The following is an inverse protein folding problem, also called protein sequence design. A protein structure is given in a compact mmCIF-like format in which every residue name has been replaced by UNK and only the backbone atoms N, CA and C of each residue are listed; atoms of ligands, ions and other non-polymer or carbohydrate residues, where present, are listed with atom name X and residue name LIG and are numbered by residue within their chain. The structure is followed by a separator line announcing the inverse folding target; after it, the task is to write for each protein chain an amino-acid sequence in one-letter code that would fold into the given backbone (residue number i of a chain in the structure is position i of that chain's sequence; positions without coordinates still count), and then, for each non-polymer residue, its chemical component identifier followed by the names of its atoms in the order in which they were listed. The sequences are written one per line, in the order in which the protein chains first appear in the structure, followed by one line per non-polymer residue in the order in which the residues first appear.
data_IF_837233238286
#
_entry.id   IF_837233238286
#
_cell.length_a   1.000
_cell.length_b   1.000
_cell.length_c   1.000
_cell.angle_alpha   90.00
_cell.angle_beta   90.00
_cell.angle_gamma   90.00
#
_symmetry.space_group_name_H-M   'P 1'
#
loop_
_entity.id
_entity.type
_entity.pdbx_description
1 polymer ?
#
# COMPACT_ATOMS: atom_id res chain seq x y z
N UNK A 1 3.64 -19.02 -1.41
CA UNK A 1 4.77 -18.49 -1.92
C UNK A 1 5.61 -19.31 -1.67
N UNK A 2 6.33 -19.56 -3.05
CA UNK A 2 7.24 -20.00 -3.66
C UNK A 2 8.72 -19.31 -3.36
N UNK A 3 9.78 -19.41 -3.27
CA UNK A 3 11.15 -18.74 -3.38
C UNK A 3 11.06 -17.89 -4.41
N UNK A 4 11.20 -18.15 -5.73
CA UNK A 4 10.29 -17.53 -7.23
C UNK A 4 9.74 -16.11 -6.83
N UNK A 5 8.27 -16.26 -6.30
CA UNK A 5 7.30 -15.57 -5.89
C UNK A 5 7.83 -14.28 -4.81
N UNK A 6 8.23 -14.87 -3.74
CA UNK A 6 8.65 -14.16 -3.44
C UNK A 6 10.03 -13.40 -3.26
N UNK A 7 10.75 -13.43 -4.11
CA UNK A 7 11.86 -12.65 -4.72
C UNK A 7 11.37 -11.36 -5.85
N UNK A 8 9.65 -11.58 -5.85
CA UNK A 8 9.46 -10.83 -6.69
C UNK A 8 8.62 -9.70 -6.26
N UNK A 9 7.83 -10.37 -5.05
CA UNK A 9 7.21 -9.98 -4.19
C UNK A 9 7.83 -8.60 -3.05
N UNK A 10 8.83 -9.32 -3.03
CA UNK A 10 9.65 -8.14 -1.68
C UNK A 10 10.76 -7.52 -2.33
N UNK A 11 10.39 -6.12 -2.71
CA UNK A 11 11.14 -5.16 -3.55
C UNK A 11 11.98 -4.55 -2.63
N UNK A 12 11.81 -4.70 -1.71
CA UNK A 12 13.23 -4.33 -0.84
C UNK A 12 13.57 -4.54 0.29
N UNK A 13 14.54 -4.40 0.79
CA UNK A 13 14.65 -4.60 1.99
C UNK A 13 14.91 -4.57 3.22
N UNK A 14 14.50 -2.70 3.23
CA UNK A 14 14.18 -1.61 4.20
C UNK A 14 13.01 -1.23 3.71
N UNK A 15 12.05 -1.22 4.76
CA UNK A 15 10.53 -0.44 4.77
C UNK A 15 10.40 0.76 4.72
N UNK A 16 9.63 1.67 4.25
CA UNK A 16 10.08 3.09 4.51
C UNK A 16 9.46 4.02 6.13
N UNK A 17 9.27 4.84 5.99
CA UNK A 17 9.28 5.60 7.19
C UNK A 17 7.68 5.48 7.69
N UNK A 18 6.81 5.07 7.33
CA UNK A 18 5.31 4.90 7.27
C UNK A 18 5.12 4.57 5.72
N UNK A 19 3.46 4.80 5.49
CA UNK A 19 3.00 4.42 4.26
C UNK A 19 3.18 5.57 3.22
N UNK A 20 3.56 5.25 1.96
CA UNK A 20 3.95 6.12 0.70
C UNK A 20 3.18 7.53 0.50
N UNK A 21 1.96 7.07 0.52
CA UNK A 21 1.02 8.15 0.55
C UNK A 21 0.68 9.07 1.99
N UNK A 22 1.06 8.69 3.23
CA UNK A 22 1.08 9.78 3.92
C UNK A 22 -0.20 10.22 4.30
N UNK A 23 -0.28 11.70 4.70
CA UNK A 23 -1.48 12.46 4.83
C UNK A 23 -2.17 13.48 3.51
N UNK A 24 -1.72 12.41 2.66
CA UNK A 24 -1.75 13.08 1.54
C UNK A 24 -3.28 13.19 1.18
N UNK A 25 -4.26 14.44 0.68
CA UNK A 25 -5.49 14.71 0.54
C UNK A 25 -6.24 13.11 -0.43
N UNK A 26 -5.56 13.21 -1.72
CA UNK A 26 -5.33 12.19 -2.71
C UNK A 26 -4.48 11.51 -2.75
N UNK A 27 -4.67 10.25 -3.21
CA UNK A 27 -3.51 9.29 -3.69
C UNK A 27 -3.10 10.34 -4.98
N UNK A 28 -1.69 10.11 -4.68
CA UNK A 28 -0.81 10.97 -5.95
C UNK A 28 -0.04 10.31 -6.60
N UNK A 29 0.12 10.13 -7.80
CA UNK A 29 1.25 10.01 -9.02
C UNK A 29 2.43 10.11 -8.36
N UNK A 30 3.63 9.28 -8.19
CA UNK A 30 4.42 9.60 -8.13
C UNK A 30 4.64 10.07 -6.77
N UNK A 31 4.44 9.95 -5.60
CA UNK A 31 5.02 9.59 -4.15
C UNK A 31 6.13 9.07 -3.74
N UNK A 32 6.49 9.37 -3.24
CA UNK A 32 7.65 8.63 -2.37
C UNK A 32 7.23 8.70 -1.27
N UNK A 33 7.98 7.73 -0.27
CA UNK A 33 7.75 7.65 1.11
C UNK A 33 8.50 8.85 1.89
N UNK A 34 7.58 9.02 2.79
CA UNK A 34 7.89 10.44 3.27
C UNK A 34 9.01 10.82 4.13
N UNK A 35 9.92 11.69 3.68
CA UNK A 35 11.68 12.08 4.32
C UNK A 35 11.35 12.19 5.48
N UNK A 36 10.51 14.11 6.02
CA UNK A 36 10.62 14.54 7.16
C UNK A 36 9.24 14.96 7.77
N UNK A 37 9.10 14.48 9.05
CA UNK A 37 8.44 15.65 9.96
C UNK A 37 8.51 15.02 11.15
N UNK A 38 9.07 13.88 11.86
CA UNK A 38 9.26 14.02 13.20
C UNK A 38 10.33 12.80 13.96
N UNK A 39 11.41 13.11 13.25
CA UNK A 39 12.73 11.78 13.38
C UNK A 39 13.00 12.75 14.47
N UNK A 40 13.05 12.02 15.61
CA UNK A 40 13.65 12.56 17.16
C UNK A 40 15.38 12.69 16.79
N UNK A 41 16.16 13.51 17.43
CA UNK A 41 17.30 13.26 17.25
C UNK A 41 17.95 12.83 18.37
N UNK A 42 16.97 12.59 18.96
CA UNK A 42 17.75 11.99 20.34
C UNK A 42 18.29 10.08 19.83
N UNK A 43 17.67 10.11 18.57
CA UNK A 43 18.52 8.34 18.12
C UNK A 43 18.05 7.40 18.34
N UNK A 44 16.59 7.40 18.73
CA UNK A 44 15.46 6.58 18.91
C UNK A 44 15.83 5.56 17.49
N UNK A 45 15.81 6.22 16.56
CA UNK A 45 15.69 5.83 14.86
C UNK A 45 17.10 5.70 14.70
N UNK A 46 17.54 4.82 15.16
CA UNK A 46 19.41 4.00 15.23
C UNK A 46 19.25 3.32 13.66
N UNK A 47 19.34 3.81 12.64
CA UNK A 47 19.42 2.92 11.41
C UNK A 47 18.71 3.60 10.01
N UNK A 48 17.99 4.69 9.67
CA UNK A 48 17.46 4.74 8.35
C UNK A 48 18.53 5.66 7.87
N UNK A 49 19.57 4.84 6.98
CA UNK A 49 20.02 5.21 5.78
C UNK A 49 19.52 4.64 4.67
N UNK A 50 18.86 6.23 4.21
CA UNK A 50 18.52 6.36 3.03
C UNK A 50 19.46 5.24 1.96
N UNK A 51 19.44 4.78 1.36
CA UNK A 51 20.63 3.75 0.42
C UNK A 51 19.80 4.45 -0.72
N UNK A 52 21.04 5.27 -1.56
CA UNK A 52 20.66 5.32 -3.00
C UNK A 52 19.73 4.55 -3.19
N UNK A 53 18.62 4.73 -3.74
CA UNK A 53 16.91 4.27 -4.67
C UNK A 53 16.01 3.49 -3.80
N UNK A 54 16.19 3.55 -2.57
CA UNK A 54 15.08 2.62 -2.07
C UNK A 54 13.97 3.64 -1.97
N UNK A 55 13.82 4.78 -1.17
CA UNK A 55 12.76 5.70 -1.85
C UNK A 55 11.94 5.35 -3.01
N UNK A 56 12.83 5.56 -4.09
CA UNK A 56 12.60 5.62 -5.68
C UNK A 56 11.77 4.05 -5.64
N UNK A 57 12.02 2.89 -5.63
CA UNK A 57 11.39 2.10 -5.82
C UNK A 57 10.25 1.64 -4.93
N UNK A 58 9.70 2.35 -4.35
CA UNK A 58 8.64 2.62 -3.10
C UNK A 58 7.74 3.68 -4.03
N UNK A 59 7.94 4.31 -4.43
CA UNK A 59 7.44 5.14 -5.92
C UNK A 59 5.79 4.79 -5.88
N UNK A 60 4.33 5.38 -5.53
CA UNK A 60 3.45 5.51 -6.58
C UNK A 60 3.32 5.48 -7.43
N UNK A 61 3.08 4.19 -7.95
CA UNK A 61 3.30 4.47 -10.25
C UNK A 61 1.79 3.86 -9.97
N UNK A 62 0.78 4.16 -10.68
CA UNK A 62 -0.36 3.49 -11.29
C UNK A 62 -0.65 2.66 -12.23
N UNK A 63 -0.08 3.08 -13.18
CA UNK A 63 0.27 2.36 -14.50
C UNK A 63 1.03 1.32 -14.86
N UNK A 64 2.31 1.13 -13.37
CA UNK A 64 2.84 -0.28 -13.25
C UNK A 64 3.25 0.19 -11.98
N UNK A 65 2.60 -0.90 -10.67
CA UNK A 65 2.69 -1.26 -10.11
C UNK A 65 3.36 -2.33 -9.27
N UNK A 66 4.23 -2.11 -8.55
CA UNK A 66 5.48 -2.91 -7.99
C UNK A 66 5.30 -3.94 -7.40
N UNK A 67 6.08 -5.46 -7.81
CA UNK A 67 5.81 -6.41 -6.75
C UNK A 67 4.85 -7.56 -7.56
N UNK A 68 4.54 -8.52 -7.13
CA UNK A 68 4.25 -9.16 -7.87
C UNK A 68 2.41 -9.39 -8.45
N UNK A 69 2.15 -9.59 -9.29
CA UNK A 69 0.68 -9.56 -10.09
C UNK A 69 -0.06 -10.77 -9.14
N UNK A 70 -1.26 -10.52 -9.05
CA UNK A 70 -2.24 -11.78 -8.57
C UNK A 70 -1.98 -12.76 -9.29
N UNK A 71 -2.09 -12.77 -10.49
CA UNK A 71 -2.04 -13.98 -11.98
C UNK A 71 -0.98 -14.54 -11.45
N UNK A 72 0.42 -14.07 -11.03
CA UNK A 72 1.62 -14.79 -11.14
C UNK A 72 1.61 -15.44 -9.34
N UNK A 73 0.70 -15.22 -8.50
CA UNK A 73 0.98 -16.39 -7.12
C UNK A 73 -0.05 -17.15 -7.38
N UNK A 74 0.95 -18.34 -6.41
CA UNK A 74 0.34 -19.33 -6.01
C UNK A 74 -0.91 -19.83 -5.21
N UNK A 75 -2.02 -20.69 -5.35
CA UNK A 75 -3.15 -20.95 -4.89
C UNK A 75 -3.59 -20.61 -3.90
N UNK A 76 -2.65 -20.66 -2.61
CA UNK A 76 -2.43 -20.63 -1.56
C UNK A 76 -2.09 -19.00 -1.10
N UNK A 77 -1.28 -18.82 -1.98
CA UNK A 77 -0.82 -17.11 -1.78
C UNK A 77 -2.24 -16.12 -2.09
N UNK A 78 -2.86 -16.96 -3.29
CA UNK A 78 -3.73 -15.92 -3.92
C UNK A 78 -5.04 -15.82 -2.96
N UNK A 79 -5.40 -16.79 -1.98
CA UNK A 79 -6.52 -17.30 -1.47
C UNK A 79 -5.85 -16.12 -0.30
N UNK A 80 -4.54 -16.02 0.63
CA UNK A 80 -4.49 -15.12 1.65
C UNK A 80 -4.27 -13.81 1.15
N UNK A 81 -4.43 -13.48 0.05
CA UNK A 81 -4.21 -12.28 -0.62
C UNK A 81 -5.76 -11.50 -0.62
N UNK A 82 -6.76 -12.37 -1.13
CA UNK A 82 -8.11 -12.20 -1.11
C UNK A 82 -8.80 -11.92 0.54
N UNK A 83 -7.96 -12.89 1.15
CA UNK A 83 -8.64 -12.97 2.45
C UNK A 83 -8.12 -11.46 3.04
N UNK A 84 -7.30 -11.17 2.88
CA UNK A 84 -6.17 -9.60 3.54
C UNK A 84 -7.31 -8.31 2.92
N UNK A 85 -7.69 -8.02 1.66
CA UNK A 85 -8.22 -7.44 0.72
C UNK A 85 -10.07 -7.47 1.51
N UNK A 86 -9.98 -8.52 1.69
CA UNK A 86 -11.76 -8.71 2.53
C UNK A 86 -11.54 -8.45 3.81
N UNK A 87 -10.73 -8.53 4.24
CA UNK A 87 -10.01 -8.08 5.80
C UNK A 87 -10.35 -6.27 5.76
N UNK A 88 -9.52 -5.71 4.74
CA UNK A 88 -9.90 -4.26 4.88
C UNK A 88 -11.17 -3.70 4.55
N UNK A 89 -11.66 -4.68 3.16
CA UNK A 89 -13.08 -4.20 3.11
C UNK A 89 -14.03 -4.43 4.20
N UNK A 90 -13.94 -4.76 5.00
CA UNK A 90 -14.72 -5.66 6.11
C UNK A 90 -14.65 -4.61 7.02
N UNK A 91 -14.40 -3.66 7.06
CA UNK A 91 -14.47 -2.66 7.83
C UNK A 91 -15.33 -1.27 7.78
N UNK A 92 -15.50 -1.87 6.52
CA UNK A 92 -17.22 -0.88 5.45
C UNK A 92 -18.71 -1.41 6.70
N UNK A 93 -19.79 -0.92 6.58
CA UNK A 93 -20.74 -1.39 7.08
C UNK A 93 -21.16 -3.07 5.92
N UNK A 94 -21.84 -3.67 6.28
CA UNK A 94 -21.39 -5.11 5.48
C UNK A 94 -22.35 -4.99 4.44
N UNK A 95 -22.97 -4.73 4.14
CA UNK A 95 -24.31 -4.28 2.27
C UNK A 95 -23.14 -3.61 1.71
N UNK A 96 -21.98 -2.56 2.10
CA UNK A 96 -20.83 -1.80 1.05
C UNK A 96 -19.99 -2.98 1.32
N UNK A 97 -19.55 -3.48 2.30
CA UNK A 97 -18.23 -4.40 2.25
C UNK A 97 -18.51 -5.37 1.37
N UNK A 98 -19.86 -5.83 0.82
CA UNK A 98 -20.37 -7.13 0.06
C UNK A 98 -20.12 -6.17 -1.21
N UNK A 99 -20.99 -5.26 -1.43
CA UNK A 99 -21.12 -5.05 -2.78
C UNK A 99 -20.09 -4.14 -3.16
N UNK A 100 -18.92 -3.92 -2.42
CA UNK A 100 -17.20 -3.78 -2.79
C UNK A 100 -16.41 -4.51 -3.19
N UNK A 101 -16.76 -5.94 -2.35
CA UNK A 101 -15.91 -6.98 -3.07
C UNK A 101 -16.59 -7.59 -3.77
N UNK A 102 -17.67 -7.98 -4.52
CA UNK A 102 -18.20 -8.00 -5.96
C UNK A 102 -17.70 -7.08 -6.99
N UNK A 103 -17.27 -6.21 -7.06
CA UNK A 103 -16.51 -5.68 -8.23
C UNK A 103 -15.05 -6.38 -8.16
N UNK A 104 -14.48 -6.83 -6.96
CA UNK A 104 -12.82 -7.59 -7.18
C UNK A 104 -13.44 -9.02 -7.67
N UNK A 105 -14.19 -9.54 -7.16
CA UNK A 105 -14.58 -11.06 -7.89
C UNK A 105 -14.98 -10.62 -9.56
N UNK A 106 -15.32 -9.58 -10.19
CA UNK A 106 -16.28 -9.28 -11.37
C UNK A 106 -15.29 -8.74 -11.89
N UNK A 107 -13.82 -8.85 -11.99
CA UNK A 107 -12.75 -9.17 -12.62
C UNK A 107 -11.76 -7.83 -12.31
N UNK A 108 -11.94 -6.94 -11.05
CA UNK A 108 -10.54 -6.67 -11.01
C UNK A 108 -9.17 -6.67 -10.28
N UNK A 109 -9.57 -8.17 -9.81
CA UNK A 109 -8.49 -9.08 -9.44
C UNK A 109 -7.52 -9.28 -10.08
N UNK A 110 -7.26 -9.41 -11.36
CA UNK A 110 -6.63 -9.54 -12.57
C UNK A 110 -5.04 -8.61 -11.99
N UNK A 111 -5.79 -6.96 -11.99
CA UNK A 111 -4.89 -5.78 -11.78
C UNK A 111 -4.32 -5.54 -10.41
N UNK A 112 -4.28 -6.60 -9.24
CA UNK A 112 -4.12 -6.67 -8.15
C UNK A 112 -2.34 -6.76 -8.00
N UNK A 113 -1.56 -6.06 -7.94
CA UNK A 113 -0.56 -6.25 -7.25
C UNK A 113 -0.14 -6.65 -5.65
N UNK A 114 0.98 -7.16 -5.30
CA UNK A 114 1.68 -7.35 -3.93
C UNK A 114 2.93 -6.62 -3.96
N UNK A 115 3.46 -6.08 -3.03
CA UNK A 115 4.32 -5.98 -3.04
C UNK A 115 5.00 -5.75 -1.51
N UNK A 116 5.86 -6.24 -0.87
CA UNK A 116 6.68 -6.14 0.01
C UNK A 116 7.88 -5.62 0.51
N UNK A 117 8.11 -4.66 2.03
CA UNK A 117 9.68 -3.84 2.15
C UNK A 117 9.39 -4.59 3.65
N UNK A 118 11.34 -4.64 3.81
CA UNK A 118 11.78 -4.95 5.33
C UNK A 118 11.99 -6.12 5.59
N UNK A 119 11.68 -6.54 7.12
CA UNK A 119 12.41 -7.79 7.53
C UNK A 119 11.05 -8.62 7.02
N UNK A 120 11.69 -10.05 7.39
CA UNK A 120 11.04 -11.23 6.84
C UNK A 120 10.53 -11.90 8.45
N UNK A 121 10.77 -11.82 9.05
CA UNK A 121 10.45 -12.32 10.69
C UNK A 121 9.74 -11.40 11.34
N UNK A 122 9.35 -12.26 12.73
CA UNK A 122 8.15 -11.50 13.52
C UNK A 122 9.20 -10.44 13.98
N UNK A 123 8.23 -9.56 14.35
CA UNK A 123 9.28 -8.13 15.30
C UNK A 123 10.09 -7.23 14.35
N UNK A 124 9.95 -7.29 12.87
CA UNK A 124 10.77 -6.62 12.36
C UNK A 124 10.53 -5.45 11.78
N UNK A 125 10.87 -4.46 11.49
CA UNK A 125 10.16 -3.51 10.58
C UNK A 125 9.80 -3.67 9.30
N UNK A 126 8.80 -4.12 8.99
CA UNK A 126 8.40 -4.08 7.43
C UNK A 126 6.69 -3.59 7.25
N UNK A 127 6.67 -3.50 5.73
CA UNK A 127 5.87 -2.71 4.97
C UNK A 127 5.17 -3.73 3.99
N UNK A 128 3.88 -3.86 3.30
CA UNK A 128 3.38 -4.05 2.33
C UNK A 128 1.98 -3.26 1.58
N UNK A 129 2.33 -3.17 0.56
CA UNK A 129 1.26 -2.43 -0.81
C UNK A 129 0.55 -3.63 -1.70
N UNK A 130 -1.04 -3.66 -0.88
CA UNK A 130 -1.72 -3.96 -2.22
C UNK A 130 -2.15 -3.02 -3.15
N UNK A 131 -2.01 -3.08 -4.41
CA UNK A 131 -2.30 -1.92 -5.05
C UNK A 131 -2.87 -2.51 -6.80
N UNK A 132 -3.98 -1.90 -7.13
CA UNK A 132 -4.73 -1.88 -8.41
C UNK A 132 -5.33 -0.74 -8.19
N UNK A 133 -6.42 -0.99 -10.22
CA UNK A 133 -6.91 0.31 -10.29
C UNK A 133 -7.57 1.27 -9.62
N UNK A 134 -8.68 0.39 -8.76
CA UNK A 134 -9.21 0.43 -7.78
C UNK A 134 -9.21 0.58 -6.59
N UNK A 135 -7.83 -0.07 -6.02
CA UNK A 135 -7.59 -0.67 -4.57
C UNK A 135 -6.12 0.37 -4.43
N UNK A 136 -6.03 1.05 -3.27
CA UNK A 136 -4.96 1.05 -2.67
C UNK A 136 -4.59 0.65 -1.09
N UNK A 137 -4.41 -0.11 -0.49
CA UNK A 137 -4.15 -0.56 0.25
C UNK A 137 -2.46 -0.27 0.64
N UNK A 138 -1.87 0.14 1.83
CA UNK A 138 -0.80 0.52 2.59
C UNK A 138 -0.72 0.32 3.81
N UNK A 139 0.24 -0.87 4.26
CA UNK A 139 0.52 -0.97 6.24
C UNK A 139 2.17 -1.17 6.02
N UNK A 140 2.35 -0.06 7.49
CA UNK A 140 3.83 -0.04 7.76
C UNK A 140 4.05 -0.62 9.04
N UNK A 141 4.91 -1.13 9.67
CA UNK A 141 4.91 -1.33 10.93
C UNK A 141 6.66 -1.39 11.49
N UNK A 142 7.08 -0.37 11.03
CA UNK A 142 8.23 0.31 11.18
C UNK A 142 8.76 1.21 12.91
N UNK A 143 7.16 1.79 13.07
CA UNK A 143 8.13 2.09 14.44
C UNK A 143 8.09 1.69 15.80
N UNK A 144 8.10 2.39 17.00
CA UNK A 144 8.57 1.71 18.12
C UNK A 144 9.65 -0.01 18.36
N UNK A 145 10.00 -0.08 17.18
CA UNK A 145 10.24 -1.82 17.11
C UNK A 145 9.78 -2.43 16.71
N UNK A 146 8.44 -2.00 15.37
CA UNK A 146 7.79 -2.35 14.92
C UNK A 146 6.76 -2.99 15.75
N UNK A 147 6.29 -2.09 16.50
CA UNK A 147 5.16 -2.28 17.37
C UNK A 147 4.16 -1.13 17.06
N UNK A 148 4.09 -0.57 16.34
CA UNK A 148 3.29 1.13 16.08
C UNK A 148 2.66 0.96 14.73
N UNK A 149 1.70 0.68 14.18
CA UNK A 149 1.12 -0.08 12.90
C UNK A 149 0.41 0.90 12.21
N UNK A 150 0.73 1.55 11.21
CA UNK A 150 -0.24 2.43 10.50
C UNK A 150 -0.79 1.51 9.55
N UNK A 151 -2.12 1.86 9.05
CA UNK A 151 -2.48 1.24 7.72
C UNK A 151 -3.88 1.85 7.01
N UNK A 152 -3.61 1.75 5.89
CA UNK A 152 -4.97 2.95 5.24
C UNK A 152 -5.60 1.98 3.88
N UNK A 153 -6.64 2.50 3.77
CA UNK A 153 -7.05 1.61 2.76
C UNK A 153 -8.00 2.61 1.56
N UNK A 154 -7.59 2.76 0.24
CA UNK A 154 -8.03 4.02 -0.24
C UNK A 154 -8.45 3.88 -2.09
N UNK A 155 -9.33 4.13 -2.19
CA UNK A 155 -9.70 4.25 -3.64
C UNK A 155 -9.03 5.33 -4.84
N UNK A 156 -8.02 5.13 -5.47
CA UNK A 156 -7.37 6.33 -5.84
C UNK A 156 -8.87 7.04 -6.80
N UNK A 157 -9.02 6.69 -7.46
CA UNK A 157 -10.62 7.98 -8.46
C UNK A 157 -11.57 8.09 -7.53
N UNK A 158 -11.35 7.74 -6.09
CA UNK A 158 -12.86 7.80 -5.05
C UNK A 158 -12.35 8.21 -4.26
N UNK A 159 -11.44 8.75 -4.26
CA UNK A 159 -10.45 9.02 -2.90
C UNK A 159 -10.84 10.41 -2.17
N UNK A 160 -11.12 10.43 -0.55
CA UNK A 160 -11.72 11.34 0.34
C UNK A 160 -11.97 12.68 0.22
N UNK A 161 -10.19 12.54 -0.24
CA UNK A 161 -10.14 14.34 -0.44
C UNK A 161 -9.87 15.19 -1.74
N UNK A 162 -10.90 14.11 -2.72
CA UNK A 162 -11.13 14.98 -3.73
C UNK A 162 -11.84 15.80 -3.80
N UNK A 163 -12.03 17.67 -4.22
CA UNK A 163 -13.05 18.79 -4.02
C UNK A 163 -13.70 18.12 -5.36
N UNK A 164 -14.69 17.88 -5.27
CA UNK A 164 -15.69 17.57 -6.03
C UNK A 164 -16.75 18.90 -6.37
N UNK A 165 -16.70 20.13 -5.56
CA UNK A 165 -17.42 21.36 -5.61
C UNK A 165 -16.30 21.65 -6.93
N UNK A 166 -15.44 22.20 -6.44
CA UNK A 166 -14.10 22.95 -7.55
C UNK A 166 -14.24 22.65 -8.65
N UNK A 167 -14.48 20.93 -8.69
CA UNK A 167 -14.19 20.32 -10.06
C UNK A 167 -15.50 20.62 -10.82
N UNK A 168 -16.61 20.72 -10.23
CA UNK A 168 -17.88 21.40 -10.75
C UNK A 168 -18.23 22.48 -11.31
N UNK A 169 -17.56 23.23 -10.30
CA UNK A 169 -17.44 24.28 -10.73
C UNK A 169 -16.30 25.08 -11.98
N UNK A 170 -15.28 24.41 -12.14
CA UNK A 170 -14.53 24.61 -13.41
C UNK A 170 -14.69 23.48 -14.15
N UNK A 171 -15.56 23.14 -14.19
CA UNK A 171 -16.07 22.02 -15.67
C UNK A 171 -17.39 22.85 -16.31
N UNK A 172 -18.27 23.27 -15.72
CA UNK A 172 -19.82 23.31 -15.69
C UNK A 172 -19.62 25.36 -15.38
N UNK A 173 -19.05 25.91 -15.37
CA UNK A 173 -19.07 27.36 -16.02
C UNK A 173 -18.18 28.48 -16.51
#
# INVERSE_FOLDING_TARGET
MSPSQRAIAAVSEVAPSDIVQSNRPKVEEGSLPWEDASTPTDGTYRGRAIRPNEPEILRYRRAAPIGISMDALDAQSKEILINLIRHYLGRLPASLAKSEFEKYENGLFSDIHFSWAGGLARYQPHYYRIQGAELLIEYDNTQNDANHIHSVWRKPDGDFGRDVLEQHYSTNH
#
